data_IF_085301893977
#
_entry.id   IF_085301893977
#
_cell.length_a   1.000
_cell.length_b   1.000
_cell.length_c   1.000
_cell.angle_alpha   90.00
_cell.angle_beta   90.00
_cell.angle_gamma   90.00
#
_symmetry.space_group_name_H-M   'P 1'
#
loop_
_entity.id
_entity.type
_entity.pdbx_description
1 polymer ?
#
# COMPACT_ATOMS: atom_id res chain seq x y z
N UNK A 1 5.66 -1.15 1.09
CA UNK A 1 3.94 -1.70 0.82
C UNK A 1 3.05 -0.16 1.12
N UNK A 2 2.05 -0.36 0.48
CA UNK A 2 0.67 0.15 0.42
C UNK A 2 -0.48 -0.15 0.86
N UNK A 3 -1.84 -0.03 1.34
CA UNK A 3 -3.04 0.04 1.76
C UNK A 3 -2.49 -0.75 2.80
N UNK A 4 -3.14 -1.87 2.79
CA UNK A 4 -3.20 -2.96 3.56
C UNK A 4 -1.92 -3.88 3.92
N UNK A 5 -1.14 -3.83 2.54
CA UNK A 5 0.02 -4.00 2.45
C UNK A 5 1.22 -3.00 3.48
N UNK A 6 0.51 -2.58 4.28
CA UNK A 6 1.68 -1.14 4.64
C UNK A 6 2.36 -2.27 6.36
N UNK A 7 3.46 -2.62 6.13
CA UNK A 7 4.23 -3.27 7.15
C UNK A 7 4.46 -2.59 8.98
N UNK A 8 3.24 -2.83 9.26
CA UNK A 8 3.76 -2.06 10.67
C UNK A 8 4.52 -1.91 11.88
N UNK A 9 4.77 -3.29 11.82
CA UNK A 9 6.42 -3.41 12.22
C UNK A 9 7.48 -2.83 12.36
N UNK A 10 7.71 -2.60 10.99
CA UNK A 10 8.69 -2.13 10.33
C UNK A 10 8.50 -0.66 10.28
N UNK A 11 7.42 -0.12 10.32
CA UNK A 11 7.09 1.03 10.13
C UNK A 11 7.25 1.85 11.58
N UNK A 12 7.03 0.72 12.29
CA UNK A 12 6.70 1.09 14.04
C UNK A 12 8.20 1.76 14.49
N UNK A 13 9.01 0.48 14.10
CA UNK A 13 10.50 0.23 14.14
C UNK A 13 11.37 1.58 13.30
N UNK A 14 10.50 1.74 12.22
CA UNK A 14 11.44 3.13 12.10
C UNK A 14 10.99 4.38 12.08
N UNK A 15 10.11 4.31 12.96
CA UNK A 15 9.27 5.74 13.27
C UNK A 15 10.05 5.93 15.14
N UNK A 16 10.39 4.71 16.01
CA UNK A 16 11.10 4.62 16.95
C UNK A 16 12.33 5.09 16.86
N UNK A 17 13.08 5.12 16.07
CA UNK A 17 14.49 5.19 15.45
C UNK A 17 14.42 6.25 15.03
N UNK A 18 13.48 7.13 14.78
CA UNK A 18 13.68 8.43 13.74
C UNK A 18 15.07 8.86 13.85
N UNK A 19 15.38 9.22 14.79
CA UNK A 19 16.91 10.06 15.22
C UNK A 19 18.14 9.47 14.73
N UNK A 20 18.04 8.35 14.26
CA UNK A 20 18.97 7.85 13.34
C UNK A 20 19.28 8.31 12.15
N UNK A 21 18.27 8.84 11.64
CA UNK A 21 18.00 8.71 10.34
C UNK A 21 18.27 10.60 10.05
N UNK A 22 18.26 10.36 8.70
CA UNK A 22 19.00 12.44 8.01
C UNK A 22 18.12 12.14 7.14
N UNK A 23 17.38 12.64 6.91
CA UNK A 23 16.73 13.26 5.20
C UNK A 23 16.08 12.41 4.96
N UNK A 24 15.52 11.29 5.01
CA UNK A 24 15.15 9.84 4.39
C UNK A 24 13.64 10.31 4.08
N UNK A 25 13.40 10.28 2.79
CA UNK A 25 12.06 10.45 1.91
C UNK A 25 11.45 8.91 2.15
N UNK A 26 10.37 8.94 2.52
CA UNK A 26 9.08 7.74 2.33
C UNK A 26 7.86 7.80 1.50
N UNK A 27 8.11 7.32 0.70
CA UNK A 27 7.27 7.29 -0.22
C UNK A 27 6.11 6.06 -0.48
N UNK A 28 4.98 6.60 -0.53
CA UNK A 28 4.06 5.21 -0.47
C UNK A 28 2.40 6.09 -1.18
N UNK A 29 1.61 5.13 -1.48
CA UNK A 29 0.12 5.90 -2.38
C UNK A 29 -0.56 5.54 -0.93
N UNK A 30 -2.19 4.76 -0.68
CA UNK A 30 -2.72 5.12 0.14
C UNK A 30 -2.65 4.53 1.55
N UNK A 31 -2.22 5.49 2.21
CA UNK A 31 -1.93 4.91 4.16
C UNK A 31 -3.22 4.39 4.39
N UNK A 32 -2.50 3.58 5.03
CA UNK A 32 -3.99 2.66 5.81
C UNK A 32 -3.52 2.69 7.84
N UNK A 33 -1.91 3.00 7.51
CA UNK A 33 -1.50 2.77 8.95
C UNK A 33 -1.79 4.41 9.98
N UNK A 34 -0.83 4.33 10.95
CA UNK A 34 -1.31 5.91 11.88
C UNK A 34 -0.41 6.94 11.26
N UNK A 35 0.73 6.80 10.05
CA UNK A 35 1.53 8.21 9.41
C UNK A 35 1.77 8.83 10.65
N UNK A 36 2.28 8.13 11.76
CA UNK A 36 3.55 8.80 12.29
C UNK A 36 5.00 8.90 12.16
N UNK A 37 5.60 8.81 11.17
CA UNK A 37 5.95 9.57 10.29
C UNK A 37 6.25 10.98 9.86
N UNK A 38 4.69 10.98 9.86
CA UNK A 38 4.87 12.77 9.42
C UNK A 38 4.81 13.71 10.45
N UNK A 39 4.74 12.81 12.25
CA UNK A 39 4.57 14.03 13.13
C UNK A 39 5.78 15.13 13.01
N UNK A 40 5.25 16.57 13.66
CA UNK A 40 6.48 17.27 13.84
C UNK A 40 7.68 17.37 14.34
N UNK A 41 7.75 16.24 15.07
CA UNK A 41 9.21 15.37 15.45
C UNK A 41 9.76 14.84 14.36
N UNK A 42 9.71 14.88 13.44
CA UNK A 42 10.25 14.10 12.22
C UNK A 42 11.03 14.91 11.35
N UNK A 43 10.83 16.11 12.04
CA UNK A 43 11.78 16.82 10.84
C UNK A 43 13.19 17.25 10.49
N UNK A 44 13.77 16.69 9.64
CA UNK A 44 15.08 17.10 9.11
C UNK A 44 15.63 15.52 9.39
N UNK A 45 14.54 14.46 9.86
CA UNK A 45 15.10 12.75 9.93
C UNK A 45 13.86 12.27 8.73
N UNK A 46 12.94 12.13 9.01
CA UNK A 46 12.04 11.64 7.85
C UNK A 46 10.92 12.59 7.17
N UNK A 47 10.74 12.55 6.35
CA UNK A 47 9.88 13.30 5.39
C UNK A 47 8.91 12.43 4.24
N UNK A 48 7.54 12.90 4.33
CA UNK A 48 6.62 11.95 3.82
C UNK A 48 6.49 12.48 2.20
N UNK A 49 6.35 11.72 1.29
CA UNK A 49 6.27 12.30 -0.13
C UNK A 49 4.66 11.36 -0.62
N UNK A 50 3.60 11.93 -0.44
CA UNK A 50 2.45 10.84 -0.96
C UNK A 50 1.99 10.95 -2.14
N UNK A 51 2.10 9.86 -2.78
CA UNK A 51 1.60 9.52 -4.24
C UNK A 51 -0.09 9.35 -3.95
N UNK A 52 -0.66 9.48 -2.58
CA UNK A 52 -1.89 9.69 -2.27
C UNK A 52 -2.18 10.10 -1.09
N UNK A 53 -3.16 10.67 -1.31
CA UNK A 53 -3.08 12.17 0.07
C UNK A 53 -4.35 11.53 1.15
N UNK A 54 -4.38 10.50 1.67
CA UNK A 54 -4.94 9.43 2.67
C UNK A 54 -5.31 10.69 4.03
N UNK A 55 -6.40 9.69 4.64
CA UNK A 55 -6.61 10.12 6.00
C UNK A 55 -5.40 10.32 7.32
N UNK A 56 -4.72 9.34 6.98
CA UNK A 56 -3.33 9.42 8.28
C UNK A 56 -2.39 10.45 7.74
N UNK A 57 -2.10 10.98 6.39
CA UNK A 57 -0.76 11.61 5.78
C UNK A 57 -1.88 13.55 5.59
N UNK A 58 -3.03 13.33 5.18
CA UNK A 58 -3.59 14.22 4.90
C UNK A 58 -3.19 15.92 5.64
N UNK A 59 -3.06 15.70 6.94
CA UNK A 59 -2.97 16.81 7.47
C UNK A 59 -1.50 17.15 7.76
N UNK A 60 -0.98 16.31 7.48
CA UNK A 60 0.97 16.85 7.21
C UNK A 60 1.09 17.45 5.81
N UNK A 61 0.33 16.65 4.68
CA UNK A 61 -0.03 17.54 3.45
C UNK A 61 0.06 19.15 3.87
N UNK A 62 -1.41 19.04 4.26
CA UNK A 62 -1.74 20.31 4.51
C UNK A 62 -0.46 21.35 4.92
N UNK A 63 -0.43 21.10 6.51
CA UNK A 63 0.74 21.76 7.02
C UNK A 63 2.43 21.96 6.21
N UNK A 64 2.18 21.61 4.78
CA UNK A 64 3.75 21.65 3.99
C UNK A 64 4.45 20.90 4.88
N UNK A 65 4.15 19.66 6.06
CA UNK A 65 4.85 18.83 6.61
C UNK A 65 5.22 17.64 5.48
N UNK A 66 4.71 17.36 4.81
CA UNK A 66 5.03 16.19 3.90
C UNK A 66 4.26 16.73 1.99
N UNK A 67 5.31 15.89 1.29
CA UNK A 67 5.03 16.43 -0.15
C UNK A 67 4.35 15.38 -0.67
N UNK A 68 3.38 16.28 -1.46
CA UNK A 68 2.44 15.37 -2.20
C UNK A 68 3.17 15.05 -4.32
N UNK A 69 3.15 14.15 -4.63
CA UNK A 69 3.67 13.81 -6.07
C UNK A 69 2.39 13.45 -6.71
N UNK A 70 1.43 14.18 -7.65
CA UNK A 70 0.56 13.53 -8.55
C UNK A 70 0.90 12.64 -9.75
N UNK A 71 0.15 11.99 -9.87
CA UNK A 71 0.49 10.86 -11.19
C UNK A 71 -0.51 10.24 -11.58
N UNK A 72 -0.15 9.55 -12.69
CA UNK A 72 -1.59 9.13 -13.36
C UNK A 72 -1.41 6.98 -12.47
N UNK A 73 -2.28 6.73 -12.10
CA UNK A 73 -2.00 5.17 -11.09
C UNK A 73 -1.41 4.45 -11.71
N UNK A 74 -1.45 4.38 -13.12
CA UNK A 74 -1.60 3.20 -14.35
C UNK A 74 0.24 3.09 -14.52
N UNK A 75 0.26 4.94 -13.83
CA UNK A 75 2.19 4.98 -14.20
C UNK A 75 2.81 4.57 -13.13
N UNK A 76 2.42 4.18 -12.02
CA UNK A 76 2.98 3.89 -10.72
C UNK A 76 3.92 2.35 -11.04
N UNK A 77 3.66 1.86 -11.73
CA UNK A 77 5.07 0.66 -11.69
C UNK A 77 6.11 0.71 -12.68
N UNK A 78 5.48 2.13 -14.03
CA UNK A 78 7.25 2.48 -14.77
C UNK A 78 8.02 3.09 -13.55
N UNK A 79 7.18 3.82 -12.90
CA UNK A 79 8.04 5.08 -12.05
C UNK A 79 9.36 4.59 -11.18
N UNK A 80 9.08 2.64 -11.07
CA UNK A 80 10.10 2.33 -9.69
C UNK A 80 10.79 1.53 -10.83
N UNK A 81 9.96 0.98 -12.14
CA UNK A 81 10.67 0.35 -13.25
C UNK A 81 12.09 1.14 -14.15
N UNK A 82 11.66 2.41 -14.37
CA UNK A 82 12.94 3.39 -14.84
C UNK A 82 13.62 4.19 -14.70
N UNK A 83 13.06 4.30 -13.13
CA UNK A 83 14.23 4.94 -12.50
C UNK A 83 13.87 6.39 -12.35
N UNK A 84 12.90 6.94 -12.38
CA UNK A 84 11.82 7.85 -12.43
C UNK A 84 12.06 8.31 -10.44
N UNK A 85 11.91 6.91 -9.86
CA UNK A 85 11.72 6.94 -8.49
C UNK A 85 12.48 5.81 -8.05
N UNK A 86 14.11 6.41 -7.53
CA UNK A 86 14.75 5.19 -7.58
C UNK A 86 14.42 5.07 -5.74
N UNK A 87 14.25 3.64 -5.35
CA UNK A 87 14.00 3.58 -4.36
C UNK A 87 15.40 2.65 -3.85
N UNK A 88 15.89 3.09 -2.70
CA UNK A 88 17.19 2.78 -1.49
C UNK A 88 16.21 1.22 -0.90
N UNK A 89 15.36 1.75 -0.18
CA UNK A 89 14.43 0.56 0.85
C UNK A 89 13.35 0.08 0.97
N UNK A 90 12.64 -0.79 -0.04
CA UNK A 90 11.19 -0.99 0.11
C UNK A 90 11.33 -1.95 1.33
N UNK A 91 10.03 -1.30 2.07
CA UNK A 91 9.46 -2.18 3.17
C UNK A 91 8.03 -3.08 2.84
N UNK A 92 7.80 -3.63 3.24
CA UNK A 92 6.76 -4.87 2.63
C UNK A 92 6.19 -6.03 3.54
N UNK A 93 5.07 -6.01 3.49
CA UNK A 93 4.29 -7.41 4.71
C UNK A 93 4.00 -8.45 3.56
N UNK A 94 4.18 -9.75 3.42
CA UNK A 94 4.57 -10.52 2.57
C UNK A 94 3.51 -11.96 3.36
N UNK A 95 3.48 -12.97 2.88
CA UNK A 95 2.79 -14.45 3.29
C UNK A 95 4.01 -14.94 4.22
N UNK A 96 4.11 -15.90 4.83
CA UNK A 96 4.84 -17.48 4.78
C UNK A 96 5.12 -17.86 3.29
N UNK A 97 6.34 -18.43 3.35
CA UNK A 97 7.08 -18.85 2.22
C UNK A 97 6.20 -20.54 1.96
N UNK A 98 6.01 -20.63 0.79
CA UNK A 98 5.97 -21.96 0.00
C UNK A 98 7.03 -22.86 0.48
N UNK A 99 6.54 -24.01 0.12
CA UNK A 99 7.54 -25.31 0.25
C UNK A 99 8.60 -24.65 -0.53
N UNK A 100 8.62 -23.79 -2.31
CA UNK A 100 9.22 -23.26 -2.91
C UNK A 100 10.18 -22.12 -2.30
N UNK A 101 9.79 -21.63 -1.63
CA UNK A 101 10.54 -20.08 -1.17
C UNK A 101 9.80 -19.12 -1.88
N UNK A 102 8.50 -19.72 -2.15
CA UNK A 102 7.70 -18.03 -2.29
C UNK A 102 6.96 -17.40 -1.89
N UNK A 103 7.30 -16.11 -1.47
CA UNK A 103 6.04 -15.66 -0.75
C UNK A 103 4.89 -14.56 -1.38
N UNK A 104 3.87 -14.30 -1.28
CA UNK A 104 3.16 -13.23 -1.41
C UNK A 104 2.70 -12.23 -1.07
N UNK A 105 3.18 -11.16 -2.23
CA UNK A 105 2.73 -9.72 -1.81
C UNK A 105 0.96 -9.54 -0.78
N UNK A 106 0.61 -10.82 -1.17
CA UNK A 106 -1.10 -10.66 -0.74
C UNK A 106 -2.01 -9.48 -1.26
N UNK A 107 -2.05 -8.86 -0.49
CA UNK A 107 -3.75 -7.49 -1.15
C UNK A 107 -3.05 -6.37 -1.86
N UNK A 108 -1.76 -6.10 -1.81
CA UNK A 108 -1.62 -5.20 -2.80
C UNK A 108 -0.31 -5.47 -3.12
N UNK A 109 -0.91 -5.85 -4.48
CA UNK A 109 0.47 -6.16 -5.68
C UNK A 109 1.32 -4.96 -6.68
N UNK A 110 0.12 -4.04 -7.15
CA UNK A 110 0.92 -2.87 -8.45
C UNK A 110 1.97 -2.46 -8.21
N UNK A 111 2.11 -1.53 -7.91
CA UNK A 111 3.66 -0.83 -8.01
C UNK A 111 4.44 -1.45 -6.93
N UNK A 112 3.77 -1.87 -5.68
CA UNK A 112 4.84 -2.84 -5.07
C UNK A 112 5.67 -3.50 -5.50
N UNK A 113 5.17 -4.38 -6.20
CA UNK A 113 6.28 -5.33 -6.82
C UNK A 113 7.25 -4.65 -7.72
N UNK A 114 7.22 -3.87 -8.68
CA UNK A 114 8.08 -3.13 -9.03
C UNK A 114 9.15 -2.45 -7.97
N UNK A 115 8.62 -1.72 -6.89
CA UNK A 115 9.52 -1.48 -5.89
C UNK A 115 10.66 -2.20 -5.32
N UNK A 116 9.90 -3.62 -4.94
CA UNK A 116 10.60 -4.76 -4.79
C UNK A 116 12.14 -4.62 -5.33
N UNK A 117 11.32 -5.35 -6.73
CA UNK A 117 12.23 -5.73 -7.61
C UNK A 117 13.66 -4.53 -8.09
N UNK A 118 13.21 -3.02 -8.10
CA UNK A 118 14.06 -2.20 -8.34
C UNK A 118 14.94 -1.44 -6.90
N UNK A 119 14.21 -2.05 -5.98
CA UNK A 119 15.25 -1.22 -4.89
C UNK A 119 16.52 -1.95 -4.52
N UNK A 120 17.15 -1.05 -3.64
CA UNK A 120 18.38 -1.62 -3.48
C UNK A 120 18.99 -2.83 -1.82
N UNK A 121 17.39 -2.50 -1.53
CA UNK A 121 17.08 -3.54 -0.07
C UNK A 121 15.78 -3.83 -0.14
N UNK A 122 15.36 -5.00 0.24
CA UNK A 122 13.98 -4.94 0.74
C UNK A 122 13.76 -5.82 1.71
N UNK A 123 13.23 -5.50 2.50
CA UNK A 123 13.06 -5.92 4.35
C UNK A 123 11.59 -6.11 4.02
N UNK A 124 11.03 -7.62 4.34
CA UNK A 124 9.63 -8.03 4.69
C UNK A 124 8.88 -8.07 5.77
N UNK A 125 7.97 -7.92 6.14
CA UNK A 125 7.21 -8.41 7.44
C UNK A 125 7.08 -9.57 6.40
N UNK A 126 6.99 -11.14 7.59
CA UNK A 126 5.99 -11.68 7.27
C UNK A 126 5.39 -12.15 7.98
N UNK A 127 3.87 -11.89 7.48
CA UNK A 127 2.78 -12.18 7.79
C UNK A 127 1.68 -13.04 8.26
N UNK A 128 1.33 -14.50 8.57
CA UNK A 128 0.54 -15.22 8.93
C UNK A 128 -0.92 -14.48 8.38
N UNK A 129 -1.44 -13.56 8.59
CA UNK A 129 -2.52 -13.04 8.26
C UNK A 129 -2.76 -13.01 7.14
N UNK A 130 -1.47 -12.43 6.34
CA UNK A 130 -1.85 -12.00 5.07
C UNK A 130 -2.41 -13.16 4.18
N UNK A 131 -3.65 -12.87 3.62
CA UNK A 131 -3.92 -13.72 2.33
C UNK A 131 -2.81 -14.17 1.30
N UNK A 132 -2.71 -15.40 0.48
CA UNK A 132 -1.80 -15.67 -0.63
C UNK A 132 -2.78 -15.34 -2.05
N UNK A 133 -2.21 -14.29 -2.57
CA UNK A 133 -3.30 -14.29 -3.42
C UNK A 133 -2.05 -14.71 -5.09
N UNK A 134 -2.95 -15.16 -5.79
CA UNK A 134 -2.25 -15.69 -7.01
C UNK A 134 -1.52 -14.73 -8.18
N UNK A 135 -1.24 -15.21 -9.30
CA UNK A 135 -0.75 -14.38 -10.34
C UNK A 135 0.38 -13.48 -10.12
N UNK A 136 0.58 -12.21 -10.81
CA UNK A 136 2.11 -11.30 -10.70
C UNK A 136 2.31 -11.35 -9.06
N UNK A 137 1.68 -11.93 -7.92
CA UNK A 137 1.95 -11.44 -6.93
C UNK A 137 2.89 -12.19 -6.01
N UNK A 138 4.14 -13.07 -6.72
CA UNK A 138 5.23 -13.84 -6.32
C UNK A 138 6.40 -12.99 -5.87
N UNK A 139 7.31 -13.42 -5.09
CA UNK A 139 8.49 -13.01 -4.88
C UNK A 139 8.96 -13.91 -3.90
N UNK A 140 10.53 -14.19 -4.60
CA UNK A 140 11.11 -15.56 -4.03
C UNK A 140 12.21 -14.78 -2.97
N UNK A 141 12.06 -15.96 -1.90
CA UNK A 141 13.34 -15.56 -0.78
C UNK A 141 14.06 -14.62 -0.78
N UNK A 142 15.02 -15.25 -1.71
CA UNK A 142 16.39 -14.94 -2.44
C UNK A 142 15.67 -13.53 -2.78
N UNK A 143 15.02 -12.26 -2.87
CA UNK A 143 14.88 -11.51 -3.47
C UNK A 143 14.89 -10.57 -2.19
N UNK A 144 14.49 -11.03 -1.39
CA UNK A 144 14.72 -10.49 0.09
C UNK A 144 15.42 -10.23 0.70
N UNK A 145 16.41 -9.34 1.26
CA UNK A 145 17.59 -8.94 1.74
C UNK A 145 17.26 -9.54 3.13
N UNK A 146 16.15 -9.10 4.48
CA UNK A 146 16.15 -9.53 5.49
C UNK A 146 14.48 -9.43 5.90
N UNK A 147 14.20 -10.25 6.32
CA UNK A 147 12.71 -10.49 7.18
C UNK A 147 12.91 -10.22 8.50
N UNK A 148 11.29 -10.10 8.99
CA UNK A 148 10.79 -9.97 10.49
C UNK A 148 9.40 -11.09 10.31
N UNK A 149 9.52 -11.72 11.21
CA UNK A 149 8.20 -12.66 11.55
C UNK A 149 7.59 -12.03 12.93
N UNK A 150 6.19 -11.44 12.11
CA UNK A 150 5.03 -10.92 13.03
C UNK A 150 3.83 -10.93 12.23
N UNK A 151 2.94 -11.71 13.36
CA UNK A 151 1.46 -11.81 13.23
C UNK A 151 0.61 -10.43 13.41
N UNK A 152 0.16 -9.88 12.40
CA UNK A 152 -0.34 -8.98 12.56
C UNK A 152 -2.08 -8.99 11.76
N UNK A 153 -2.94 -8.09 12.24
CA UNK A 153 -4.34 -8.14 11.62
C UNK A 153 -4.16 -7.55 10.76
N UNK A 154 -4.71 -7.46 9.57
CA UNK A 154 -4.76 -6.37 8.75
C UNK A 154 -5.91 -5.51 8.48
N UNK A 155 -5.07 -4.01 8.26
CA UNK A 155 -6.07 -2.94 8.40
C UNK A 155 -7.70 -3.79 7.53
N UNK A 156 -8.86 -3.01 8.13
CA UNK A 156 -9.95 -3.05 7.22
C UNK A 156 -10.70 -1.94 6.55
N UNK A 157 -10.74 -1.72 5.43
CA UNK A 157 -11.52 -0.46 5.41
C UNK A 157 -13.36 -1.23 5.76
N UNK A 158 -13.84 0.16 6.66
CA UNK A 158 -15.18 -0.44 6.37
C UNK A 158 -16.00 -0.01 5.40
N UNK A 159 -17.21 -0.26 5.37
CA UNK A 159 -18.07 0.18 3.98
C UNK A 159 -18.70 0.81 4.17
N UNK A 160 -18.97 2.42 3.55
CA UNK A 160 -19.92 3.08 3.39
C UNK A 160 -21.33 2.82 3.63
N UNK A 161 -21.91 3.68 4.50
CA UNK A 161 -23.73 3.44 4.20
C UNK A 161 -24.39 4.17 3.30
N UNK A 162 -24.99 3.04 2.17
CA UNK A 162 -25.36 2.88 0.76
C UNK A 162 -26.22 3.70 1.29
N UNK A 163 -26.75 4.51 0.48
CA UNK A 163 -27.98 5.63 1.28
C UNK A 163 -28.95 5.08 -0.20
N UNK A 164 -30.15 6.08 0.17
CA UNK A 164 -30.90 5.44 -1.18
C UNK A 164 -30.32 5.89 -2.79
N UNK A 165 -29.61 6.80 -3.03
CA UNK A 165 -28.98 7.72 -4.56
C UNK A 165 -28.16 6.10 -4.67
N UNK A 166 -27.43 6.19 -3.87
CA UNK A 166 -26.55 5.16 -4.08
C UNK A 166 -26.84 3.67 -4.75
N UNK A 167 -27.87 3.19 -3.85
CA UNK A 167 -29.13 2.26 -4.45
C UNK A 167 -29.46 2.39 -6.02
N UNK A 168 -29.89 3.66 -5.46
CA UNK A 168 -30.85 3.43 -7.00
C UNK A 168 -29.72 3.59 -8.28
N UNK A 169 -28.85 4.06 -8.39
CA UNK A 169 -27.47 4.22 -9.19
C UNK A 169 -26.94 2.95 -9.36
N UNK A 170 -26.90 2.00 -7.98
CA UNK A 170 -26.14 0.90 -8.40
C UNK A 170 -27.28 -0.32 -8.79
N UNK A 171 -28.56 0.38 -9.06
CA UNK A 171 -29.55 -0.82 -9.62
C UNK A 171 -29.24 -0.33 -11.31
N UNK A 172 -29.32 0.33 -11.22
CA UNK A 172 -28.79 1.48 -13.08
C UNK A 172 -27.56 0.53 -13.55
N UNK A 173 -26.77 0.98 -12.88
CA UNK A 173 -25.31 0.31 -13.06
C UNK A 173 -25.46 -1.32 -13.76
N UNK A 174 -26.19 -2.06 -12.52
CA UNK A 174 -26.39 -3.52 -12.39
C UNK A 174 -27.34 -4.14 -13.58
N UNK A 175 -28.44 -3.05 -14.21
CA UNK A 175 -28.94 -3.43 -14.57
C UNK A 175 -28.39 -3.83 -16.45
N UNK A 176 -26.85 -3.05 -16.52
CA UNK A 176 -26.20 -2.52 -18.04
C UNK A 176 -24.96 -4.10 -17.84
N UNK A 177 -25.42 -5.06 -16.62
CA UNK A 177 -24.36 -6.16 -16.59
C UNK A 177 -24.58 -7.07 -17.11
N UNK A 178 -24.18 -7.81 -17.81
CA UNK A 178 -24.73 -9.33 -18.46
C UNK A 178 -23.79 -10.20 -17.86
N UNK A 179 -24.69 -12.01 -17.93
CA UNK A 179 -23.96 -12.58 -17.08
C UNK A 179 -22.64 -13.08 -17.72
N UNK A 180 -21.65 -13.38 -16.81
CA UNK A 180 -20.46 -13.85 -17.37
C UNK A 180 -19.31 -12.49 -17.79
N UNK A 181 -19.68 -11.12 -17.55
CA UNK A 181 -19.02 -9.95 -17.80
C UNK A 181 -18.29 -9.81 -16.60
N UNK A 182 -16.90 -9.39 -17.37
CA UNK A 182 -15.91 -9.20 -16.27
C UNK A 182 -16.11 -7.76 -15.83
N UNK A 183 -15.50 -7.53 -14.08
CA UNK A 183 -16.31 -6.18 -14.09
C UNK A 183 -14.64 -5.49 -13.67
N UNK A 184 -14.40 -4.67 -13.46
CA UNK A 184 -12.91 -3.52 -12.71
C UNK A 184 -14.02 -2.76 -11.83
N UNK A 185 -13.91 -2.52 -10.50
CA UNK A 185 -14.86 -1.68 -9.71
C UNK A 185 -14.07 -0.83 -8.88
N UNK A 186 -14.39 0.47 -8.72
CA UNK A 186 -13.71 1.13 -7.71
C UNK A 186 -13.71 1.12 -5.96
N UNK A 187 -13.21 2.26 -5.58
CA UNK A 187 -13.82 2.39 -3.85
C UNK A 187 -14.96 3.27 -3.79
N UNK A 188 -15.97 2.75 -2.90
CA UNK A 188 -16.74 3.87 -2.43
C UNK A 188 -18.26 3.20 -2.10
N UNK A 189 -18.79 3.53 -1.81
CA UNK A 189 -20.43 3.21 -1.72
C UNK A 189 -21.09 3.48 -2.54
N UNK A 190 -20.74 4.09 -3.96
CA UNK A 190 -21.37 3.40 -5.50
C UNK A 190 -21.08 2.18 -6.16
N UNK A 191 -19.76 1.74 -6.04
CA UNK A 191 -19.13 0.27 -6.50
C UNK A 191 -19.68 -0.45 -5.35
N UNK A 192 -19.84 -0.10 -4.04
CA UNK A 192 -20.51 -1.11 -3.05
C UNK A 192 -21.63 -1.33 -3.33
N UNK A 193 -22.98 -0.41 -3.93
CA UNK A 193 -23.95 -0.80 -4.16
C UNK A 193 -24.25 -1.71 -5.39
N UNK A 194 -23.24 -1.38 -6.55
CA UNK A 194 -23.60 -2.05 -7.63
C UNK A 194 -23.38 -3.14 -7.53
N UNK A 195 -22.38 -4.02 -6.49
CA UNK A 195 -22.15 -5.30 -5.97
C UNK A 195 -23.61 -6.09 -5.04
N UNK A 196 -24.26 -4.79 -4.57
CA UNK A 196 -25.29 -5.70 -3.91
C UNK A 196 -26.74 -6.01 -4.47
#
# INVERSE_FOLDING_TARGET
GHAANEPPVLVDALVRNYEQYKDVEIVHWVPMGKGEYCDPKMKGHLRHNAMFVGGPTRKAVQEGRADYTPFFFQQSSRFFSDGTFPIDVAMVSVTPPDKHGYVSLGVSVGGTKPACLNAKMVIAQVNDQMPRTMGESFLHVSQLTCCVEASTPLPELGGGTIGEVEEAIGRNVASLVEDGSTLQLGIGTIPDAVLK
#
